data_IF_009149419772
#
_entry.id   IF_009149419772
#
_cell.length_a   1.000
_cell.length_b   1.000
_cell.length_c   1.000
_cell.angle_alpha   90.00
_cell.angle_beta   90.00
_cell.angle_gamma   90.00
#
_symmetry.space_group_name_H-M   'P 1'
#
loop_
_entity.id
_entity.type
_entity.pdbx_description
1 polymer ?
#
# COMPACT_ATOMS: atom_id res chain seq x y z
N UNK A 1 16.20 25.66 -19.79
CA UNK A 1 16.91 26.95 -19.49
C UNK A 1 16.36 27.96 -19.86
N UNK A 2 15.04 28.22 -20.26
CA UNK A 2 14.45 29.37 -20.63
C UNK A 2 14.43 29.49 -22.88
N UNK A 3 15.68 29.07 -22.95
CA UNK A 3 16.04 29.15 -24.62
C UNK A 3 14.86 29.09 -25.54
N UNK A 4 13.40 28.32 -25.08
CA UNK A 4 12.63 27.70 -25.44
C UNK A 4 12.41 26.32 -26.30
N UNK A 5 13.32 25.75 -26.17
CA UNK A 5 13.34 23.99 -26.05
C UNK A 5 12.72 23.40 -25.09
N UNK A 6 12.27 22.31 -25.44
CA UNK A 6 11.66 21.41 -24.48
C UNK A 6 12.39 20.06 -24.18
N UNK A 7 13.36 20.63 -23.25
CA UNK A 7 14.97 19.39 -22.97
C UNK A 7 14.66 17.98 -22.41
N UNK A 8 15.44 16.91 -22.26
CA UNK A 8 14.89 15.67 -21.52
C UNK A 8 15.78 15.48 -20.16
N UNK A 9 15.14 15.03 -18.79
CA UNK A 9 15.63 15.01 -17.99
C UNK A 9 15.86 13.17 -17.60
N UNK A 10 16.82 12.12 -17.42
CA UNK A 10 17.20 11.25 -17.68
C UNK A 10 17.72 11.09 -16.10
N UNK A 11 17.47 10.29 -15.90
CA UNK A 11 17.52 9.95 -14.05
C UNK A 11 18.03 8.32 -14.39
N UNK A 12 19.33 7.82 -13.60
CA UNK A 12 19.83 6.66 -13.53
C UNK A 12 19.83 5.86 -12.50
N UNK A 13 19.33 4.66 -12.47
CA UNK A 13 18.88 3.95 -10.92
C UNK A 13 20.37 3.29 -10.71
N UNK A 14 20.75 2.95 -11.95
CA UNK A 14 22.26 2.28 -11.30
C UNK A 14 23.08 2.99 -12.66
N UNK A 15 24.29 3.00 -12.06
CA UNK A 15 25.41 3.48 -13.18
C UNK A 15 26.48 2.26 -13.36
N UNK A 16 26.65 1.02 -14.22
CA UNK A 16 27.58 0.45 -14.34
C UNK A 16 27.30 -0.29 -12.88
N UNK A 17 26.08 -1.28 -12.41
CA UNK A 17 25.55 -1.23 -11.16
C UNK A 17 26.05 -0.73 -10.24
N UNK A 18 26.53 0.29 -9.60
CA UNK A 18 26.51 1.35 -8.51
C UNK A 18 25.29 1.80 -8.28
N UNK A 19 25.09 1.82 -7.33
CA UNK A 19 23.51 2.66 -6.72
C UNK A 19 23.98 4.35 -6.77
N UNK A 20 25.39 4.81 -6.87
CA UNK A 20 26.13 6.24 -7.18
C UNK A 20 26.60 6.41 -8.20
N UNK A 21 26.12 7.20 -8.92
CA UNK A 21 26.30 7.73 -10.08
C UNK A 21 25.72 9.18 -10.77
N UNK A 22 25.69 9.05 -12.22
CA UNK A 22 25.06 10.23 -12.45
C UNK A 22 23.72 10.34 -13.19
N UNK A 23 22.80 11.47 -13.24
CA UNK A 23 21.75 11.14 -13.78
C UNK A 23 21.95 12.72 -14.76
N UNK A 24 21.73 12.81 -15.60
CA UNK A 24 21.58 13.93 -17.35
C UNK A 24 20.57 14.88 -17.38
N UNK A 25 21.05 15.44 -17.73
CA UNK A 25 19.63 16.98 -18.38
C UNK A 25 20.51 16.76 -19.75
N UNK A 26 19.81 16.06 -20.66
CA UNK A 26 20.07 16.44 -21.67
C UNK A 26 19.45 17.66 -22.83
N UNK A 27 20.31 18.49 -23.41
CA UNK A 27 19.64 20.22 -23.56
C UNK A 27 19.15 19.72 -24.98
N UNK A 28 18.17 20.52 -25.22
CA UNK A 28 17.18 20.26 -26.52
C UNK A 28 17.57 21.52 -27.17
N UNK A 29 17.48 21.72 -29.13
CA UNK A 29 17.49 22.65 -29.38
C UNK A 29 17.41 22.82 -31.09
N UNK A 30 17.75 23.68 -31.89
CA UNK A 30 17.62 23.51 -33.20
C UNK A 30 17.44 22.52 -34.37
N UNK A 31 18.81 21.95 -33.94
CA UNK A 31 19.76 20.54 -34.50
C UNK A 31 19.14 19.23 -33.69
N UNK A 32 17.66 19.00 -32.99
CA UNK A 32 17.32 17.79 -32.13
C UNK A 32 18.26 18.16 -30.53
N UNK A 33 18.23 16.86 -29.85
CA UNK A 33 18.46 16.40 -28.56
C UNK A 33 20.03 16.61 -28.63
N UNK A 34 20.74 17.25 -27.97
CA UNK A 34 22.10 17.31 -27.67
C UNK A 34 22.63 16.38 -26.51
N UNK A 35 22.59 14.80 -26.97
CA UNK A 35 23.20 14.33 -26.28
C UNK A 35 24.96 13.90 -26.30
N UNK A 36 25.63 15.19 -27.15
CA UNK A 36 27.31 15.25 -26.58
C UNK A 36 27.69 15.69 -25.51
N UNK A 37 27.01 16.49 -24.78
CA UNK A 37 27.36 17.69 -23.81
C UNK A 37 26.12 17.34 -22.45
N UNK A 38 25.70 16.03 -22.11
CA UNK A 38 24.46 16.43 -21.30
C UNK A 38 25.18 17.11 -19.73
N UNK A 39 24.48 17.57 -19.21
CA UNK A 39 24.79 18.46 -17.91
C UNK A 39 24.53 17.05 -17.07
N UNK A 40 25.69 16.87 -16.04
CA UNK A 40 25.99 15.77 -15.33
C UNK A 40 25.38 16.42 -13.70
N UNK A 41 24.07 15.36 -13.32
CA UNK A 41 23.74 15.62 -11.66
C UNK A 41 24.54 14.52 -10.97
N UNK A 42 25.23 14.75 -10.06
CA UNK A 42 25.61 13.72 -9.28
C UNK A 42 24.65 13.24 -8.38
N UNK A 43 23.83 11.59 -8.39
CA UNK A 43 22.64 10.96 -8.03
C UNK A 43 23.22 9.77 -7.06
N UNK A 44 22.48 9.58 -6.39
CA UNK A 44 22.38 8.01 -5.58
C UNK A 44 20.69 7.42 -6.11
N UNK A 45 20.89 6.57 -6.79
CA UNK A 45 19.81 6.12 -7.50
C UNK A 45 18.27 6.46 -7.30
N UNK A 46 17.54 7.12 -7.97
CA UNK A 46 16.47 8.46 -7.64
C UNK A 46 15.21 7.39 -7.84
N UNK A 47 14.73 7.19 -6.71
CA UNK A 47 13.36 6.82 -6.46
C UNK A 47 12.47 7.63 -6.22
N UNK A 48 11.42 7.80 -7.59
CA UNK A 48 10.74 8.86 -7.50
C UNK A 48 10.44 9.84 -8.97
N UNK A 49 11.12 9.10 -9.90
CA UNK A 49 10.41 9.45 -11.15
C UNK A 49 9.54 8.52 -11.76
N UNK A 50 8.10 9.14 -11.81
CA UNK A 50 7.41 8.33 -11.45
C UNK A 50 5.96 8.78 -12.17
N UNK A 51 5.20 8.69 -13.21
CA UNK A 51 4.61 9.55 -13.93
C UNK A 51 3.39 9.85 -13.59
N UNK A 52 3.14 8.90 -11.90
CA UNK A 52 1.79 8.60 -11.34
C UNK A 52 2.11 9.15 -9.62
N UNK A 53 1.45 10.23 -8.90
CA UNK A 53 1.47 10.90 -7.37
C UNK A 53 1.65 9.28 -7.04
N UNK A 54 2.58 9.56 -5.61
CA UNK A 54 2.55 8.29 -4.58
C UNK A 54 1.75 8.25 -4.19
N UNK A 55 0.91 7.00 -4.07
CA UNK A 55 -0.71 6.36 -3.49
C UNK A 55 -1.25 5.21 -3.86
N UNK A 56 -2.44 5.03 -3.51
CA UNK A 56 -2.85 3.63 -3.87
C UNK A 56 -3.36 4.08 -5.61
N UNK A 57 -2.97 2.95 -6.61
CA UNK A 57 -3.42 3.58 -8.13
C UNK A 57 -4.78 3.28 -8.16
N UNK A 58 -5.90 2.71 -7.15
CA UNK A 58 -7.30 3.03 -7.45
C UNK A 58 -7.77 4.47 -7.33
N UNK A 59 -7.05 4.88 -6.05
CA UNK A 59 -8.04 5.78 -5.20
C UNK A 59 -7.10 6.97 -4.83
N UNK A 60 -6.02 6.72 -5.20
CA UNK A 60 -4.90 8.13 -4.33
C UNK A 60 -4.73 7.88 -3.33
N UNK A 61 -5.06 7.17 -2.45
CA UNK A 61 -4.89 7.22 -0.67
C UNK A 61 -3.63 6.72 -0.50
N UNK A 62 -3.46 6.97 0.57
CA UNK A 62 -2.28 6.75 1.18
C UNK A 62 -1.93 5.25 1.71
N UNK A 63 -3.04 4.27 1.39
CA UNK A 63 -3.15 2.84 2.06
C UNK A 63 -3.00 1.97 0.86
N UNK A 64 -2.31 0.82 0.83
CA UNK A 64 -2.63 -0.52 0.66
C UNK A 64 -3.43 -1.36 1.13
N UNK A 65 -4.19 -1.99 0.06
CA UNK A 65 -4.72 -2.88 0.59
C UNK A 65 -4.64 -4.77 0.45
N UNK A 66 -4.54 -6.01 1.55
CA UNK A 66 -4.20 -7.03 1.38
C UNK A 66 -5.39 -7.77 1.98
N UNK A 67 -6.10 -8.62 1.10
CA UNK A 67 -7.59 -9.50 1.51
C UNK A 67 -7.14 -10.89 1.74
N UNK A 68 -7.48 -11.81 2.64
CA UNK A 68 -7.04 -12.69 3.30
C UNK A 68 -7.29 -14.33 2.80
N UNK A 69 -7.20 -15.32 2.63
CA UNK A 69 -8.45 -16.26 2.42
C UNK A 69 -9.40 -16.35 3.04
N UNK A 70 -10.60 -16.92 2.45
CA UNK A 70 -11.70 -17.30 3.40
C UNK A 70 -11.29 -18.13 4.24
N UNK A 71 -11.92 -18.06 5.44
CA UNK A 71 -12.28 -18.99 6.64
C UNK A 71 -13.18 -19.26 6.94
N UNK A 72 -13.68 -20.88 7.20
CA UNK A 72 -15.12 -21.19 7.72
C UNK A 72 -14.89 -21.51 9.15
N UNK A 73 -15.46 -20.72 9.70
CA UNK A 73 -15.71 -20.86 11.70
C UNK A 73 -16.53 -21.91 12.06
N UNK A 74 -15.56 -22.99 12.86
CA UNK A 74 -16.53 -23.71 13.60
C UNK A 74 -18.30 -23.69 14.07
N UNK A 75 -18.89 -24.66 13.76
CA UNK A 75 -20.45 -24.13 13.94
C UNK A 75 -20.77 -23.72 15.37
N UNK A 76 -20.94 -22.11 15.59
CA UNK A 76 -21.43 -21.90 16.77
C UNK A 76 -20.46 -20.66 17.23
N UNK A 77 -19.31 -20.73 16.52
CA UNK A 77 -18.04 -20.04 16.88
C UNK A 77 -18.60 -18.26 16.56
N UNK A 78 -18.08 -17.49 17.12
CA UNK A 78 -18.06 -15.79 16.23
C UNK A 78 -16.58 -15.37 16.85
N UNK A 79 -16.05 -14.73 15.58
CA UNK A 79 -14.96 -13.83 16.18
C UNK A 79 -15.06 -12.73 17.39
N UNK A 80 -13.74 -12.95 17.99
CA UNK A 80 -13.46 -12.04 19.30
C UNK A 80 -12.74 -10.98 19.19
N UNK A 81 -11.63 -11.39 18.30
CA UNK A 81 -10.70 -10.30 18.60
C UNK A 81 -10.00 -10.14 17.17
N UNK A 82 -9.34 -8.90 16.46
CA UNK A 82 -8.39 -8.62 15.55
C UNK A 82 -7.23 -8.80 15.87
N UNK A 83 -5.83 -9.14 15.81
CA UNK A 83 -4.50 -8.43 15.84
C UNK A 83 -3.54 -8.81 15.08
N UNK A 84 -2.76 -8.20 15.36
CA UNK A 84 -1.83 -8.47 14.05
C UNK A 84 0.18 -8.38 14.63
N UNK A 85 1.03 -8.52 14.18
CA UNK A 85 2.52 -8.53 14.70
C UNK A 85 2.90 -7.52 13.35
N UNK A 86 3.34 -6.15 13.50
CA UNK A 86 4.15 -5.64 12.65
C UNK A 86 4.83 -4.60 13.05
N UNK A 87 6.09 -4.52 11.97
CA UNK A 87 7.15 -3.30 12.41
C UNK A 87 6.45 -1.60 11.46
N UNK A 88 6.29 -0.87 12.08
CA UNK A 88 6.02 0.60 11.66
C UNK A 88 7.06 1.29 11.60
N UNK A 89 7.06 1.58 10.23
CA UNK A 89 8.65 3.10 9.94
C UNK A 89 7.62 4.31 10.61
N UNK A 90 8.47 5.24 10.50
CA UNK A 90 7.75 6.68 11.15
C UNK A 90 6.12 7.16 9.79
N UNK A 91 5.49 7.59 10.66
CA UNK A 91 4.27 7.76 9.52
C UNK A 91 3.51 6.75 8.71
N UNK A 92 3.43 5.47 9.19
CA UNK A 92 2.90 4.42 8.75
C UNK A 92 1.90 3.67 9.58
N UNK A 93 0.82 3.26 9.47
CA UNK A 93 -0.24 2.25 9.96
C UNK A 93 -0.52 0.98 9.46
N UNK A 94 -1.16 0.22 10.15
CA UNK A 94 -1.81 -0.79 10.01
C UNK A 94 -3.82 -0.78 10.67
N UNK A 95 -4.52 -1.10 9.80
CA UNK A 95 -5.75 -1.23 10.23
C UNK A 95 -6.61 -2.11 10.07
N UNK A 96 -7.32 -2.80 10.33
CA UNK A 96 -7.86 -3.65 9.75
C UNK A 96 -9.61 -4.03 9.63
N UNK A 97 -10.07 -4.47 8.93
CA UNK A 97 -11.68 -4.61 8.94
C UNK A 97 -12.43 -6.52 8.33
N UNK A 98 -13.25 -6.59 8.81
CA UNK A 98 -13.57 -8.07 8.77
C UNK A 98 -14.76 -7.83 8.13
N UNK A 99 -15.25 -9.09 7.29
CA UNK A 99 -16.36 -9.24 6.61
C UNK A 99 -16.44 -10.82 7.14
N UNK A 100 -17.90 -11.33 6.87
CA UNK A 100 -18.85 -12.25 7.21
C UNK A 100 -19.77 -12.85 6.36
N UNK A 101 -19.79 -13.84 5.69
CA UNK A 101 -20.88 -14.37 4.87
C UNK A 101 -21.53 -15.88 5.66
N UNK A 102 -22.48 -15.79 4.84
CA UNK A 102 -23.46 -17.73 4.92
C UNK A 102 -22.45 -19.02 4.29
N UNK A 103 -21.93 -18.47 3.35
CA UNK A 103 -21.12 -19.11 1.84
C UNK A 103 -20.14 -18.33 2.05
N UNK A 104 -19.26 -19.28 1.24
CA UNK A 104 -17.39 -19.06 0.64
C UNK A 104 -17.41 -17.64 -0.62
N UNK A 105 -18.22 -17.81 -1.16
CA UNK A 105 -18.89 -17.36 -2.35
C UNK A 105 -19.80 -15.80 -2.09
N UNK A 106 -20.72 -15.80 -1.07
CA UNK A 106 -21.34 -14.36 -0.51
C UNK A 106 -20.25 -14.05 0.24
N UNK A 107 -18.76 -13.85 0.65
CA UNK A 107 -17.93 -12.87 0.89
C UNK A 107 -17.49 -12.01 0.00
N UNK A 108 -17.72 -12.41 -1.50
CA UNK A 108 -17.44 -11.51 -2.25
C UNK A 108 -18.04 -10.23 -2.34
N UNK A 109 -19.69 -10.07 -2.29
CA UNK A 109 -20.76 -9.35 -2.10
C UNK A 109 -20.89 -8.66 -0.53
N UNK A 110 -19.80 -9.42 0.97
CA UNK A 110 -20.10 -8.88 1.80
C UNK A 110 -19.89 -7.93 2.20
N UNK A 111 -20.16 -6.49 2.97
CA UNK A 111 -19.90 -5.72 3.45
C UNK A 111 -18.34 -5.99 4.23
N UNK A 112 -17.44 -5.07 3.86
CA UNK A 112 -16.43 -4.79 5.31
C UNK A 112 -16.51 -4.04 6.82
N UNK A 113 -16.73 -4.25 7.52
CA UNK A 113 -17.17 -3.65 9.12
C UNK A 113 -15.42 -3.70 9.82
N UNK A 114 -15.96 -2.18 10.80
CA UNK A 114 -15.00 -2.23 11.57
C UNK A 114 -15.33 -2.13 12.47
N UNK A 115 -15.11 -1.47 14.05
CA UNK A 115 -15.50 -2.12 15.16
C UNK A 115 -16.80 -1.16 15.60
N UNK A 116 -17.44 -0.01 14.93
CA UNK A 116 -19.08 0.68 14.89
C UNK A 116 -19.75 -0.23 13.43
N UNK A 117 -19.60 -1.45 13.51
CA UNK A 117 -20.25 -2.14 12.73
C UNK A 117 -20.19 -0.64 10.83
N UNK A 118 -19.11 0.27 10.55
CA UNK A 118 -19.35 0.83 9.70
C UNK A 118 -17.92 0.91 8.98
N UNK A 119 -17.78 1.43 8.34
CA UNK A 119 -15.90 1.49 7.56
C UNK A 119 -15.09 2.05 8.23
N UNK A 120 -14.74 2.16 9.44
CA UNK A 120 -14.00 2.27 10.40
C UNK A 120 -13.30 1.51 10.48
N UNK A 121 -12.05 1.60 10.42
CA UNK A 121 -10.72 0.71 10.82
C UNK A 121 -10.14 -0.40 12.42
N UNK A 122 -10.72 -1.65 12.78
CA UNK A 122 -9.99 -2.09 13.75
C UNK A 122 -8.56 -1.49 13.82
N UNK A 123 -8.26 -1.49 15.64
CA UNK A 123 -6.85 -1.44 15.72
C UNK A 123 -6.24 -2.42 16.26
N UNK A 124 -5.23 -2.75 16.38
CA UNK A 124 -4.47 -4.31 16.73
C UNK A 124 -4.63 -4.34 18.17
N UNK A 125 -5.15 -5.67 18.14
CA UNK A 125 -5.60 -6.51 19.38
C UNK A 125 -6.86 -5.88 19.56
N UNK A 126 -7.73 -5.58 18.74
CA UNK A 126 -8.91 -5.04 19.67
C UNK A 126 -9.99 -5.89 19.36
N UNK A 127 -10.78 -6.06 20.74
CA UNK A 127 -12.19 -6.51 20.22
C UNK A 127 -13.28 -6.52 19.51
N UNK A 128 -13.62 -7.23 18.96
CA UNK A 128 -14.70 -7.90 18.22
C UNK A 128 -16.09 -7.80 18.76
N UNK A 129 -16.98 -7.33 18.61
CA UNK A 129 -18.19 -7.12 19.21
C UNK A 129 -18.78 -8.09 18.63
N UNK A 130 -19.52 -9.28 19.28
CA UNK A 130 -19.68 -10.64 18.83
C UNK A 130 -21.72 -10.11 18.24
N UNK A 131 -22.05 -9.23 18.37
CA UNK A 131 -23.57 -8.81 17.63
C UNK A 131 -23.77 -8.28 16.81
N UNK A 132 -22.77 -8.44 15.85
CA UNK A 132 -23.57 -8.14 14.23
C UNK A 132 -23.05 -9.10 13.65
N UNK A 133 -22.12 -10.61 13.65
CA UNK A 133 -21.90 -11.50 12.69
C UNK A 133 -22.85 -12.65 12.23
N UNK A 134 -23.43 -12.14 11.04
CA UNK A 134 -24.20 -13.55 10.15
C UNK A 134 -23.20 -14.72 9.26
N UNK A 135 -23.17 -15.15 9.68
CA UNK A 135 -22.33 -15.81 9.03
C UNK A 135 -20.94 -17.02 9.55
N UNK A 136 -21.00 -18.36 9.29
CA UNK A 136 -19.71 -18.89 9.60
C UNK A 136 -18.42 -18.56 8.47
N UNK A 137 -18.30 -18.06 7.33
CA UNK A 137 -17.70 -17.78 6.78
C UNK A 137 -17.13 -16.43 6.79
N UNK A 138 -15.24 -16.04 7.60
CA UNK A 138 -14.81 -14.79 7.92
C UNK A 138 -13.80 -14.73 7.07
N UNK A 139 -13.48 -13.62 6.84
CA UNK A 139 -12.19 -12.66 5.95
C UNK A 139 -11.92 -11.72 6.58
N UNK A 140 -10.42 -11.22 6.54
CA UNK A 140 -10.02 -9.69 7.05
C UNK A 140 -9.43 -9.19 5.58
N UNK A 141 -9.53 -8.02 5.32
CA UNK A 141 -8.37 -6.77 5.15
C UNK A 141 -7.85 -6.15 6.12
N UNK A 142 -6.71 -5.41 5.43
CA UNK A 142 -5.97 -5.41 6.02
C UNK A 142 -5.44 -3.58 5.24
N UNK A 143 -5.91 -2.37 5.96
CA UNK A 143 -5.22 -1.21 5.45
C UNK A 143 -4.04 -1.24 5.71
N UNK A 144 -2.52 -0.89 5.07
CA UNK A 144 -1.18 -0.75 5.15
C UNK A 144 -1.16 0.83 4.34
N UNK A 145 -0.91 1.40 5.55
CA UNK A 145 -0.86 2.84 5.14
C UNK A 145 0.51 3.49 5.34
N UNK A 146 0.84 4.34 4.52
CA UNK A 146 1.93 5.27 4.62
C UNK A 146 1.75 6.36 3.88
N UNK A 147 2.41 8.04 4.52
CA UNK A 147 2.43 8.66 4.34
C UNK A 147 3.12 9.27 3.08
N UNK A 148 2.55 9.48 2.14
CA UNK A 148 3.21 10.24 0.59
C UNK A 148 4.14 8.53 0.21
N UNK A 149 3.43 7.48 0.26
CA UNK A 149 4.71 5.77 0.26
C UNK A 149 6.01 5.75 0.56
N UNK A 150 6.11 6.93 1.44
CA UNK A 150 7.85 6.82 1.15
C UNK A 150 8.64 6.01 2.97
N UNK A 151 7.42 5.02 3.22
CA UNK A 151 8.11 3.85 4.26
C UNK A 151 6.68 2.42 3.71
N UNK A 152 6.74 1.69 4.76
CA UNK A 152 6.25 0.77 4.17
C UNK A 152 5.87 -0.33 5.68
N UNK A 153 4.64 -0.48 5.96
CA UNK A 153 4.26 -1.63 7.52
C UNK A 153 4.54 -2.79 7.02
N UNK A 154 5.43 -3.53 7.76
CA UNK A 154 5.52 -4.59 7.32
C UNK A 154 5.13 -5.69 8.62
N UNK A 155 3.97 -6.61 7.70
CA UNK A 155 3.43 -7.13 8.95
C UNK A 155 3.75 -8.42 8.93
N UNK A 156 4.32 -9.17 9.83
CA UNK A 156 4.65 -10.67 10.29
C UNK A 156 3.70 -11.53 10.66
N UNK A 157 2.45 -11.83 10.96
CA UNK A 157 1.09 -12.29 11.60
C UNK A 157 0.00 -11.33 11.93
N UNK A 158 -1.00 -12.04 11.33
CA UNK A 158 -2.33 -11.69 11.65
C UNK A 158 -3.18 -12.73 12.28
N UNK A 159 -3.60 -12.56 13.81
CA UNK A 159 -4.56 -13.25 14.54
C UNK A 159 -6.07 -12.80 14.62
N UNK A 160 -6.93 -13.81 14.33
CA UNK A 160 -8.10 -13.72 14.44
C UNK A 160 -8.90 -14.78 15.54
N UNK A 161 -8.84 -14.20 16.51
CA UNK A 161 -9.84 -15.15 17.45
C UNK A 161 -11.23 -15.67 17.59
N UNK A 162 -11.37 -16.05 17.78
CA UNK A 162 -12.79 -17.04 17.97
C UNK A 162 -13.54 -18.14 18.87
N UNK A 163 -14.71 -18.48 19.72
CA UNK A 163 -14.98 -18.67 21.04
C UNK A 163 -16.44 -19.00 20.31
#
# INVERSE_FOLDING_TARGET
NEDGYIDIAVANHKTFGDHVGDSFVLWNGLDEVDDRNPTRLPTAGPHGMIQVQPGNILDGSAQEYYTSAPFQLPAGAAVTQVGWEAELGPKTWVGAQLRFAASEDALEQAAWMGPDDGESWFTDDQEVETRAHAGQWVQYRLALGAVNSGSTPRVTEVRVHYA
#
